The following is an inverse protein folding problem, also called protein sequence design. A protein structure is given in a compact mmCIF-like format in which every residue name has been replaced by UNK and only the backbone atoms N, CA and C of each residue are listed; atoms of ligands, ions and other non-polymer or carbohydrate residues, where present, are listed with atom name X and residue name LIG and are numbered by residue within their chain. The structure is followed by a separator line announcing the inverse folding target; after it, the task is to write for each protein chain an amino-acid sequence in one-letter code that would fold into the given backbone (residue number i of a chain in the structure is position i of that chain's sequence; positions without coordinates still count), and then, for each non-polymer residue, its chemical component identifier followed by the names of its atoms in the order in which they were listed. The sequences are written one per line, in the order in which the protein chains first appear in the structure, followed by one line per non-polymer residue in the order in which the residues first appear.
data_IF_163564774717
#
_entry.id   IF_163564774717
#
_cell.length_a   1.000
_cell.length_b   1.000
_cell.length_c   1.000
_cell.angle_alpha   90.00
_cell.angle_beta   90.00
_cell.angle_gamma   90.00
#
_symmetry.space_group_name_H-M   'P 1'
#
loop_
_entity.id
_entity.type
_entity.pdbx_description
1 polymer ?
#
# COMPACT_ATOMS: atom_id res chain seq x y z
N UNK A 1 -0.09 16.73 6.96
CA UNK A 1 -1.61 15.57 6.50
C UNK A 1 -1.48 14.44 6.02
N UNK A 2 -2.63 13.53 6.69
CA UNK A 2 -2.48 12.08 6.47
C UNK A 2 -2.33 11.80 4.73
N UNK A 3 -2.16 10.65 4.82
CA UNK A 3 -2.09 9.88 3.44
C UNK A 3 -3.34 9.50 3.39
N UNK A 4 -3.99 9.13 4.14
CA UNK A 4 -5.82 8.75 3.90
C UNK A 4 -6.85 9.96 3.60
N UNK A 5 -6.02 11.14 4.05
CA UNK A 5 -6.73 12.14 4.05
C UNK A 5 -6.66 12.96 2.09
N UNK A 6 -5.00 12.66 1.92
CA UNK A 6 -4.57 13.23 0.63
C UNK A 6 -5.30 12.47 -0.38
N UNK A 7 -5.52 10.88 -0.42
CA UNK A 7 -6.14 10.25 -1.40
C UNK A 7 -7.52 10.48 -1.33
N UNK A 8 -7.94 10.51 -0.42
CA UNK A 8 -9.78 10.84 -0.64
C UNK A 8 -10.03 12.12 -1.17
N UNK A 9 -9.00 13.23 -1.13
CA UNK A 9 -8.84 14.19 -2.09
C UNK A 9 -8.63 14.64 -3.92
N UNK A 10 -7.65 13.31 -4.06
CA UNK A 10 -7.25 12.99 -5.04
C UNK A 10 -8.28 12.09 -5.69
N UNK A 11 -9.09 11.33 -5.03
CA UNK A 11 -10.44 10.16 -5.44
C UNK A 11 -11.60 11.17 -5.77
N UNK A 12 -11.81 12.75 -4.90
CA UNK A 12 -12.52 13.50 -5.20
C UNK A 12 -12.32 14.08 -6.64
N UNK A 13 -10.90 15.07 -6.59
CA UNK A 13 -10.65 15.64 -8.05
C UNK A 13 -11.20 14.48 -9.12
N UNK A 14 -10.54 13.41 -8.86
CA UNK A 14 -10.92 11.98 -10.05
C UNK A 14 -12.55 11.99 -10.35
N UNK A 15 -13.30 12.31 -9.13
CA UNK A 15 -14.92 12.07 -9.59
C UNK A 15 -15.09 13.35 -10.01
N UNK A 16 -14.71 14.84 -9.61
CA UNK A 16 -14.88 15.92 -10.30
C UNK A 16 -14.49 15.94 -11.67
N UNK A 17 -13.65 15.12 -12.10
CA UNK A 17 -12.95 15.38 -13.36
C UNK A 17 -13.89 14.69 -14.02
N UNK A 18 -14.04 13.46 -13.89
CA UNK A 18 -14.61 12.60 -14.47
C UNK A 18 -16.29 13.39 -14.76
N UNK A 19 -16.76 13.89 -13.64
CA UNK A 19 -18.17 14.44 -14.10
C UNK A 19 -17.85 15.17 -15.01
N UNK A 20 -17.23 16.68 -14.76
CA UNK A 20 -16.60 17.22 -15.85
C UNK A 20 -17.20 17.00 -17.23
N UNK A 21 -15.75 15.77 -17.88
CA UNK A 21 -15.83 14.94 -19.00
C UNK A 21 -17.17 14.69 -19.02
N UNK A 22 -17.90 14.05 -18.43
CA UNK A 22 -18.81 13.58 -18.69
C UNK A 22 -19.93 14.76 -19.45
N UNK A 23 -20.18 15.46 -18.86
CA UNK A 23 -20.86 16.35 -18.63
C UNK A 23 -20.76 17.17 -20.17
N UNK A 24 -19.54 17.55 -20.36
CA UNK A 24 -18.78 18.23 -21.58
C UNK A 24 -19.30 17.37 -22.75
N UNK A 25 -19.04 15.59 -22.55
CA UNK A 25 -19.68 14.40 -24.11
C UNK A 25 -20.99 14.53 -24.12
N UNK A 26 -21.51 14.85 -23.36
CA UNK A 26 -23.64 14.99 -22.96
C UNK A 26 -23.74 16.58 -23.67
N UNK A 27 -23.00 17.07 -23.76
CA UNK A 27 -23.35 18.68 -24.10
C UNK A 27 -23.44 19.12 -24.93
N UNK A 28 -22.26 18.98 -25.53
CA UNK A 28 -21.19 19.28 -26.89
C UNK A 28 -21.13 18.19 -27.70
N UNK A 29 -21.09 16.37 -27.84
CA UNK A 29 -21.03 15.39 -28.42
C UNK A 29 -23.05 14.84 -28.75
N UNK A 30 -23.53 15.50 -27.53
CA UNK A 30 -25.12 14.69 -27.74
C UNK A 30 -25.14 13.18 -27.36
N UNK A 31 -23.88 12.81 -26.64
CA UNK A 31 -24.31 11.44 -26.37
C UNK A 31 -25.17 11.15 -24.89
N UNK A 32 -25.77 10.24 -24.90
CA UNK A 32 -26.77 9.96 -24.38
C UNK A 32 -26.53 10.12 -22.27
N UNK A 33 -27.08 10.45 -21.87
CA UNK A 33 -26.17 10.97 -20.14
C UNK A 33 -25.76 9.60 -19.62
N UNK A 34 -26.02 8.17 -19.31
CA UNK A 34 -25.40 7.18 -19.32
C UNK A 34 -23.82 6.62 -20.09
N UNK A 35 -24.04 7.18 -21.28
CA UNK A 35 -22.92 6.57 -22.18
C UNK A 35 -21.76 8.17 -22.02
N UNK A 36 -22.09 9.25 -21.84
CA UNK A 36 -21.28 10.04 -21.21
C UNK A 36 -20.81 10.49 -20.01
N UNK A 37 -21.25 9.78 -19.22
CA UNK A 37 -20.92 9.36 -17.54
C UNK A 37 -20.06 8.68 -17.55
N UNK A 38 -20.09 7.26 -18.58
CA UNK A 38 -19.15 5.90 -18.73
C UNK A 38 -18.02 6.70 -19.36
N UNK A 39 -18.04 7.46 -20.44
CA UNK A 39 -16.84 8.31 -20.98
C UNK A 39 -16.22 8.63 -19.87
N UNK A 40 -16.57 9.67 -19.39
CA UNK A 40 -15.87 10.83 -18.16
C UNK A 40 -15.54 10.17 -17.30
N UNK A 41 -15.50 8.61 -16.49
CA UNK A 41 -15.16 7.67 -15.84
C UNK A 41 -14.02 6.45 -16.83
N UNK A 42 -14.03 5.94 -18.15
CA UNK A 42 -13.12 6.12 -18.65
C UNK A 42 -11.69 6.84 -19.23
N UNK A 43 -12.20 8.00 -19.18
CA UNK A 43 -11.41 8.94 -19.21
C UNK A 43 -9.92 9.08 -18.30
N UNK A 44 -10.93 9.08 -17.22
CA UNK A 44 -10.02 8.68 -15.68
C UNK A 44 -9.29 7.56 -15.79
N UNK A 45 -9.98 6.42 -15.66
CA UNK A 45 -9.06 5.27 -16.01
C UNK A 45 -7.71 4.79 -16.91
N UNK A 46 -8.38 5.46 -18.22
CA UNK A 46 -7.27 5.47 -18.96
C UNK A 46 -5.85 6.78 -18.79
N UNK A 47 -6.30 7.75 -18.05
CA UNK A 47 -4.67 8.50 -17.55
C UNK A 47 -4.44 7.13 -16.59
N UNK A 48 -4.63 6.72 -15.77
CA UNK A 48 -3.90 6.03 -14.51
C UNK A 48 -3.62 4.80 -15.23
N UNK A 49 -4.20 4.08 -16.22
CA UNK A 49 -3.70 2.99 -17.35
C UNK A 49 -2.35 3.56 -17.57
N UNK A 50 -2.57 4.73 -18.05
CA UNK A 50 -1.28 5.62 -19.04
C UNK A 50 -0.09 5.43 -18.08
N UNK A 51 -0.66 5.86 -16.41
CA UNK A 51 0.76 6.14 -15.45
C UNK A 51 1.25 4.97 -15.20
N UNK A 52 0.47 3.84 -14.72
CA UNK A 52 1.20 2.02 -14.25
C UNK A 52 1.81 1.70 -15.82
N UNK A 53 1.43 2.16 -16.75
CA UNK A 53 2.19 1.86 -18.35
C UNK A 53 3.54 2.55 -18.11
N UNK A 54 3.44 3.54 -17.83
CA UNK A 54 4.96 4.69 -17.85
C UNK A 54 5.69 4.13 -16.88
N UNK A 55 5.53 3.36 -15.74
CA UNK A 55 5.84 2.98 -14.98
C UNK A 55 6.66 1.78 -14.92
N UNK A 56 5.82 1.00 -16.06
CA UNK A 56 6.32 -0.32 -16.10
C UNK A 56 7.60 -0.14 -17.90
N UNK A 57 7.06 1.10 -18.33
CA UNK A 57 8.60 1.31 -19.66
C UNK A 57 9.91 2.06 -18.76
N UNK A 58 9.35 2.67 -17.33
CA UNK A 58 10.58 3.32 -16.93
C UNK A 58 11.25 2.04 -16.05
N UNK A 59 10.74 0.85 -15.61
CA UNK A 59 11.12 -0.18 -15.10
C UNK A 59 11.41 -1.33 -16.36
N UNK A 60 11.44 -1.15 -16.99
CA UNK A 60 11.97 -2.03 -18.06
C UNK A 60 13.37 -1.50 -18.70
N UNK A 61 13.31 -0.13 -18.78
CA UNK A 61 14.76 0.32 -19.30
C UNK A 61 15.67 0.52 -18.22
N UNK A 62 15.20 0.11 -17.02
CA UNK A 62 16.33 -0.15 -15.65
C UNK A 62 16.25 -1.23 -15.06
N UNK A 63 15.62 -2.28 -16.53
CA UNK A 63 15.68 -3.68 -15.94
C UNK A 63 17.11 -4.40 -15.53
N UNK A 64 17.65 -5.46 -15.05
CA UNK A 64 18.33 -6.54 -15.10
C UNK A 64 18.07 -7.36 -15.80
N UNK A 65 19.23 -7.84 -16.39
CA UNK A 65 19.20 -8.92 -17.55
C UNK A 65 18.43 -10.19 -16.47
N UNK A 66 17.14 -10.65 -17.50
CA UNK A 66 16.39 -11.66 -17.14
C UNK A 66 16.81 -12.67 -17.58
N UNK A 67 16.92 -13.83 -17.46
CA UNK A 67 17.31 -15.14 -17.78
C UNK A 67 16.00 -15.63 -18.97
N UNK A 68 16.55 -16.32 -19.48
CA UNK A 68 15.27 -16.77 -21.18
C UNK A 68 14.05 -17.34 -20.53
N UNK A 69 14.52 -18.24 -19.39
CA UNK A 69 13.53 -18.96 -18.71
C UNK A 69 12.16 -18.24 -18.16
N UNK A 70 12.72 -17.18 -17.42
CA UNK A 70 12.12 -16.36 -17.15
C UNK A 70 11.53 -14.84 -17.78
N UNK A 71 11.58 -14.75 -18.90
CA UNK A 71 11.22 -13.49 -20.05
C UNK A 71 9.70 -14.16 -20.03
N UNK A 72 8.78 -13.05 -19.91
CA UNK A 72 7.46 -12.93 -20.45
C UNK A 72 7.46 -12.86 -21.75
N UNK A 73 6.44 -13.02 -22.58
CA UNK A 73 6.12 -13.44 -23.85
C UNK A 73 5.19 -12.39 -23.65
N UNK A 74 4.40 -11.91 -24.81
CA UNK A 74 3.14 -10.49 -25.00
C UNK A 74 2.15 -10.70 -24.02
N UNK A 75 1.48 -12.27 -23.82
CA UNK A 75 0.40 -12.24 -23.28
C UNK A 75 0.44 -12.09 -21.41
N UNK A 76 1.62 -12.66 -21.10
CA UNK A 76 2.69 -12.26 -19.99
C UNK A 76 2.61 -11.20 -19.41
N UNK A 77 3.34 -10.41 -20.07
CA UNK A 77 3.31 -8.72 -20.06
C UNK A 77 2.02 -8.41 -19.84
N UNK A 78 0.92 -8.23 -20.47
CA UNK A 78 -0.49 -8.14 -20.46
C UNK A 78 -1.01 -8.12 -19.49
N UNK A 79 -1.23 -9.69 -19.05
CA UNK A 79 -0.79 -10.21 -17.47
C UNK A 79 -0.85 -9.49 -16.42
N UNK A 80 0.20 -9.18 -16.50
CA UNK A 80 1.43 -8.45 -15.59
C UNK A 80 0.43 -7.04 -15.29
N UNK A 81 0.58 -6.72 -16.33
CA UNK A 81 0.18 -5.14 -16.43
C UNK A 81 -1.45 -4.74 -15.97
N UNK A 82 -1.98 -5.53 -16.70
CA UNK A 82 -3.22 -5.77 -16.08
C UNK A 82 -3.48 -6.18 -13.95
N UNK A 83 -2.83 -7.17 -13.95
CA UNK A 83 -2.95 -7.28 -12.79
C UNK A 83 -2.56 -6.37 -11.99
N UNK A 84 -1.04 -5.70 -11.91
CA UNK A 84 -0.40 -4.38 -11.82
C UNK A 84 -1.43 -3.29 -11.33
N UNK A 85 -2.32 -3.21 -12.81
CA UNK A 85 -3.30 -1.75 -12.83
C UNK A 85 -4.29 -2.28 -11.68
N UNK A 86 -4.68 -3.49 -11.45
CA UNK A 86 -6.08 -3.81 -10.30
C UNK A 86 -5.63 -3.60 -9.70
N UNK A 87 -4.74 -3.93 -9.20
CA UNK A 87 -3.49 -4.50 -7.63
C UNK A 87 -3.67 -2.11 -7.38
N UNK A 88 -3.27 -1.68 -8.26
CA UNK A 88 -2.83 -0.45 -7.88
C UNK A 88 -4.41 1.01 -7.49
N UNK A 89 -5.37 0.36 -8.44
CA UNK A 89 -6.86 0.85 -8.50
C UNK A 89 -7.19 0.31 -6.63
N UNK A 90 -7.05 -1.04 -6.74
CA UNK A 90 -7.63 -1.37 -5.51
C UNK A 90 -7.14 -0.74 -4.28
N UNK A 91 -5.81 -0.82 -4.13
CA UNK A 91 -4.86 0.03 -3.02
C UNK A 91 -5.05 1.36 -3.43
N UNK A 92 -5.11 2.10 -3.95
CA UNK A 92 -5.04 3.62 -3.98
C UNK A 92 -6.89 4.36 -3.95
N UNK A 93 -7.68 3.30 -4.58
CA UNK A 93 -9.46 3.70 -4.50
C UNK A 93 -10.14 3.48 -3.41
N UNK A 94 -9.51 1.92 -2.96
CA UNK A 94 -10.36 1.30 -2.13
C UNK A 94 -9.40 0.83 -0.45
N UNK A 95 -8.51 0.26 -0.40
CA UNK A 95 -8.00 0.15 0.43
C UNK A 95 -7.10 1.02 1.50
N UNK A 96 -6.47 1.96 0.92
CA UNK A 96 -5.81 3.16 1.48
C UNK A 96 -6.47 4.17 1.72
N UNK A 97 -8.01 4.95 1.08
CA UNK A 97 -8.90 5.85 1.72
C UNK A 97 -9.33 5.61 2.83
N UNK A 98 -9.41 4.17 3.02
CA UNK A 98 -10.28 3.46 4.25
C UNK A 98 -9.59 2.72 5.38
N UNK A 99 -8.03 3.27 5.40
CA UNK A 99 -7.02 2.65 6.10
C UNK A 99 -7.62 3.02 7.22
N UNK A 100 -7.18 2.50 8.80
CA UNK A 100 -6.97 2.28 9.86
C UNK A 100 -6.12 1.48 11.02
N UNK A 101 -5.08 2.04 11.10
CA UNK A 101 -4.22 1.68 11.63
C UNK A 101 -4.64 0.73 13.09
N UNK A 102 -4.67 -0.80 13.36
CA UNK A 102 -5.21 -1.32 14.34
C UNK A 102 -3.82 -2.17 14.71
N UNK A 103 -4.46 -2.91 16.12
CA UNK A 103 -3.68 -3.77 16.54
C UNK A 103 -4.79 -4.93 16.84
N UNK A 104 -4.46 -6.12 16.19
CA UNK A 104 -5.07 -7.77 16.56
C UNK A 104 -4.64 -8.56 17.67
N UNK A 105 -4.79 -8.81 18.59
CA UNK A 105 -4.48 -9.79 19.35
C UNK A 105 -5.08 -11.28 19.55
N UNK A 106 -4.85 -12.44 19.66
CA UNK A 106 -5.49 -13.59 19.46
C UNK A 106 -4.54 -14.22 20.61
N UNK A 107 -5.43 -14.81 21.75
CA UNK A 107 -5.11 -15.46 22.74
C UNK A 107 -4.80 -16.92 23.08
N UNK A 108 -4.70 -17.36 21.32
CA UNK A 108 -4.31 -18.88 20.70
C UNK A 108 -3.35 -18.89 20.06
N UNK A 109 -2.63 -17.56 20.01
CA UNK A 109 -1.33 -17.77 19.17
C UNK A 109 -0.28 -18.08 19.40
N UNK A 110 0.50 -19.11 18.47
CA UNK A 110 1.73 -19.62 19.06
C UNK A 110 2.70 -18.87 18.75
N UNK A 111 2.56 -17.77 17.56
CA UNK A 111 3.44 -17.13 16.63
C UNK A 111 4.17 -15.93 17.51
N UNK A 112 5.55 -15.62 17.15
CA UNK A 112 5.42 -13.88 17.50
C UNK A 112 4.35 -12.58 16.96
N UNK A 113 4.55 -11.93 17.56
CA UNK A 113 3.43 -11.14 16.71
C UNK A 113 4.09 -10.37 15.45
N UNK A 114 3.09 -9.67 14.77
CA UNK A 114 3.68 -9.05 13.41
C UNK A 114 3.65 -7.71 13.62
N UNK A 115 4.57 -6.90 13.02
CA UNK A 115 4.47 -5.58 13.03
C UNK A 115 4.48 -5.14 11.99
N UNK A 116 3.84 -4.50 11.39
CA UNK A 116 3.77 -4.15 9.83
C UNK A 116 3.79 -2.42 9.46
N UNK A 117 5.05 -2.08 8.50
CA UNK A 117 5.48 -0.81 8.48
C UNK A 117 5.10 -0.86 7.28
N UNK A 118 4.51 0.03 6.58
CA UNK A 118 4.70 0.32 5.02
C UNK A 118 5.58 1.29 4.30
N UNK A 119 5.74 1.70 3.19
CA UNK A 119 6.54 2.51 2.22
C UNK A 119 6.04 3.55 2.43
N UNK A 120 6.59 4.47 1.69
CA UNK A 120 6.74 5.83 1.24
C UNK A 120 5.16 6.32 0.80
N UNK A 121 4.48 7.18 0.87
CA UNK A 121 3.01 7.67 0.28
C UNK A 121 2.31 6.34 0.55
N UNK A 122 2.36 5.61 1.30
CA UNK A 122 1.70 4.42 1.83
C UNK A 122 0.49 4.68 3.14
N UNK A 123 -0.31 3.67 3.60
CA UNK A 123 -0.77 3.94 5.04
C UNK A 123 -0.89 2.37 5.16
N UNK A 124 -1.80 2.07 6.44
CA UNK A 124 -1.96 0.74 7.06
C UNK A 124 -2.62 -0.15 5.82
N UNK A 125 -3.69 0.62 4.59
CA UNK A 125 -4.32 -0.06 4.25
C UNK A 125 -3.69 -1.06 3.13
N UNK A 126 -2.24 -0.70 2.99
CA UNK A 126 -1.54 -1.32 1.90
C UNK A 126 -1.51 -2.83 3.04
N UNK A 127 -1.60 -3.32 4.18
CA UNK A 127 -1.25 -4.55 4.37
C UNK A 127 -2.41 -5.76 4.52
N UNK A 128 -4.05 -4.92 3.88
CA UNK A 128 -5.41 -5.50 3.79
C UNK A 128 -4.86 -7.08 3.47
N UNK A 129 -4.36 -7.41 2.48
CA UNK A 129 -4.56 -9.15 2.31
C UNK A 129 -3.44 -9.57 2.92
N UNK A 130 -2.72 -9.06 3.46
CA UNK A 130 -1.39 -9.77 4.33
C UNK A 130 -2.41 -9.65 5.79
N UNK A 131 -3.24 -8.74 6.43
CA UNK A 131 -3.83 -8.83 7.44
C UNK A 131 -4.89 -10.07 7.89
N UNK A 132 -5.61 -10.12 6.50
CA UNK A 132 -6.24 -11.31 6.31
C UNK A 132 -5.94 -12.73 6.50
N UNK A 133 -4.51 -13.03 6.07
CA UNK A 133 -3.48 -14.03 5.95
C UNK A 133 -3.19 -14.55 7.55
N UNK A 134 -3.24 -13.27 8.40
CA UNK A 134 -2.70 -12.99 9.37
C UNK A 134 -4.17 -13.41 10.61
N UNK A 135 -4.91 -13.33 10.28
CA UNK A 135 -6.64 -13.51 11.02
C UNK A 135 -6.72 -14.72 10.90
N UNK A 136 -6.76 -15.19 9.53
CA UNK A 136 -7.31 -16.58 9.15
C UNK A 136 -6.06 -17.57 10.15
N UNK A 137 -5.04 -17.13 9.90
CA UNK A 137 -3.72 -17.95 10.63
C UNK A 137 -3.58 -17.59 12.45
N UNK A 138 -4.43 -16.77 13.03
CA UNK A 138 -4.36 -16.79 14.25
C UNK A 138 -3.46 -16.09 14.77
N UNK A 139 -2.55 -14.61 13.25
CA UNK A 139 -1.55 -14.16 14.10
C UNK A 139 -1.38 -13.11 14.59
N UNK A 140 -1.40 -13.01 15.73
CA UNK A 140 -1.49 -11.61 16.71
C UNK A 140 -0.54 -10.21 15.47
N UNK A 141 -1.38 -9.18 15.40
CA UNK A 141 -0.68 -7.94 14.49
C UNK A 141 -1.03 -6.50 14.47
N UNK A 142 -0.10 -5.54 14.75
CA UNK A 142 -0.26 -4.25 14.54
C UNK A 142 0.29 -3.97 12.91
N UNK A 143 -0.72 -2.58 12.20
CA UNK A 143 -0.62 -2.07 11.26
C UNK A 143 -0.19 -0.59 11.93
N UNK A 144 0.29 0.33 11.25
CA UNK A 144 1.03 1.79 11.25
C UNK A 144 0.73 2.63 10.51
N UNK A 145 0.02 3.75 10.32
CA UNK A 145 0.45 4.99 9.62
C UNK A 145 1.27 5.73 10.29
N UNK A 146 2.84 5.36 9.25
CA UNK A 146 3.81 6.09 9.34
C UNK A 146 3.86 7.35 8.57
N UNK A 147 3.62 8.13 9.49
CA UNK A 147 2.92 9.84 9.46
C UNK A 147 3.74 11.04 10.36
N UNK A 148 4.03 12.11 10.25
CA UNK A 148 3.89 12.77 8.65
C UNK A 148 4.54 12.24 7.01
N UNK A 149 3.68 12.29 6.06
CA UNK A 149 4.16 12.09 4.95
C UNK A 149 5.25 13.33 5.41
N UNK A 150 6.56 13.03 4.06
CA UNK A 150 7.61 13.53 4.24
C UNK A 150 8.52 13.75 5.44
N UNK A 151 8.15 13.19 6.31
CA UNK A 151 8.92 13.03 7.72
C UNK A 151 10.46 12.81 8.14
N UNK A 152 11.18 12.77 8.47
CA UNK A 152 12.50 12.16 9.10
C UNK A 152 12.10 10.71 8.91
N UNK A 153 13.00 9.77 8.40
CA UNK A 153 12.91 8.22 8.92
C UNK A 153 13.05 8.09 10.11
N UNK A 154 14.14 8.82 10.73
CA UNK A 154 14.40 8.79 11.51
C UNK A 154 13.32 8.58 13.09
N UNK A 155 12.63 9.84 12.62
CA UNK A 155 11.89 10.23 13.60
C UNK A 155 10.45 9.39 14.07
N UNK A 156 10.55 8.72 12.98
CA UNK A 156 9.27 7.60 12.93
C UNK A 156 9.41 6.40 14.03
N UNK A 157 11.38 6.32 14.19
CA UNK A 157 11.42 5.43 15.51
C UNK A 157 10.81 5.32 17.05
N UNK A 158 10.08 6.60 17.40
CA UNK A 158 9.40 6.22 19.01
C UNK A 158 8.30 6.02 18.73
N UNK A 159 7.55 6.09 17.00
CA UNK A 159 6.67 5.83 16.99
C UNK A 159 6.36 3.84 17.00
N UNK A 160 7.45 3.48 16.50
CA UNK A 160 7.43 2.20 16.16
C UNK A 160 7.62 1.58 17.72
N UNK A 161 8.46 2.07 18.42
CA UNK A 161 8.30 1.77 19.79
C UNK A 161 7.59 1.54 20.79
N UNK A 162 6.63 2.34 20.92
CA UNK A 162 4.83 2.62 21.15
C UNK A 162 4.48 1.15 20.87
N UNK A 163 4.57 1.02 19.26
CA UNK A 163 3.63 0.00 19.25
C UNK A 163 4.22 -1.05 19.08
N UNK A 164 5.92 -1.43 19.03
CA UNK A 164 5.87 -2.80 19.87
C UNK A 164 5.67 -3.32 20.64
N UNK A 165 6.30 -2.02 21.60
CA UNK A 165 5.87 -2.15 22.90
C UNK A 165 5.07 -2.40 23.36
N UNK A 166 3.34 -2.02 22.56
CA UNK A 166 2.12 -2.29 22.92
C UNK A 166 1.47 -3.78 22.63
N UNK A 167 2.06 -4.27 21.17
CA UNK A 167 1.95 -5.17 20.54
C UNK A 167 2.52 -6.42 21.88
N UNK A 168 3.81 -6.36 21.70
CA UNK A 168 4.21 -7.42 22.29
C UNK A 168 3.68 -7.56 24.18
N UNK A 169 3.28 -6.58 24.90
CA UNK A 169 2.30 -6.70 25.95
C UNK A 169 1.22 -7.11 25.78
N UNK A 170 0.16 -6.76 24.62
CA UNK A 170 -1.12 -6.90 24.70
C UNK A 170 -0.98 -8.88 24.20
N UNK A 171 0.22 -9.11 23.38
CA UNK A 171 -0.01 -10.46 23.39
C UNK A 171 1.08 -11.17 23.87
N UNK A 172 1.66 -10.82 25.12
CA UNK A 172 1.66 -11.69 25.72
C UNK A 172 4.04 -12.22 25.91
N UNK A 173 4.30 -11.63 24.46
CA UNK A 173 5.48 -11.60 23.76
C UNK A 173 6.33 -11.16 23.87
N UNK A 174 7.55 -11.98 24.36
CA UNK A 174 9.07 -11.03 24.59
C UNK A 174 9.68 -10.23 22.79
N UNK A 175 9.18 -10.98 21.92
CA UNK A 175 9.99 -10.70 20.90
C UNK A 175 8.58 -10.94 19.47
N UNK A 176 8.90 -9.88 18.85
CA UNK A 176 8.15 -9.40 17.24
C UNK A 176 8.58 -9.89 16.12
N UNK A 177 8.40 -10.04 14.86
CA UNK A 177 8.41 -10.25 13.95
C UNK A 177 8.68 -8.67 12.54
N UNK A 178 9.27 -7.80 12.59
CA UNK A 178 8.66 -6.80 11.39
C UNK A 178 8.53 -7.47 10.19
N UNK A 179 7.60 -6.90 9.52
CA UNK A 179 7.44 -7.20 7.97
C UNK A 179 6.98 -5.46 7.62
N UNK A 180 8.25 -5.34 6.57
CA UNK A 180 8.09 -3.95 6.07
C UNK A 180 8.79 -3.74 4.61
N UNK A 181 7.94 -2.53 3.79
CA UNK A 181 7.99 -2.50 2.65
C UNK A 181 8.95 -1.40 2.42
N UNK A 182 9.68 -1.45 1.39
CA UNK A 182 10.40 0.08 0.88
C UNK A 182 11.18 0.82 2.26
N UNK A 183 10.73 2.54 2.38
CA UNK A 183 10.65 3.08 3.33
C UNK A 183 10.85 2.46 4.61
N UNK A 184 9.63 1.51 4.91
CA UNK A 184 9.91 0.54 6.19
C UNK A 184 10.33 -0.11 6.89
N UNK A 185 11.62 -0.73 5.93
CA UNK A 185 12.36 -0.97 6.14
C UNK A 185 13.63 -0.06 6.70
N UNK A 186 13.85 0.29 6.17
CA UNK A 186 14.69 1.53 6.80
C UNK A 186 14.16 2.08 8.06
N UNK A 187 13.15 2.17 8.44
CA UNK A 187 12.33 2.63 9.64
C UNK A 187 12.87 1.60 10.50
N UNK A 188 12.16 0.61 10.59
CA UNK A 188 13.10 -0.96 11.04
C UNK A 188 14.05 -0.65 11.38
N UNK A 189 15.34 -0.09 10.72
CA UNK A 189 16.62 -0.02 11.04
C UNK A 189 17.26 0.95 11.86
N UNK A 190 16.14 2.19 11.65
CA UNK A 190 16.55 3.28 12.36
C UNK A 190 16.08 3.00 13.59
N UNK A 191 14.87 2.25 13.75
CA UNK A 191 14.26 2.12 15.13
C UNK A 191 14.82 0.72 16.10
N UNK A 192 15.49 -0.49 15.24
CA UNK A 192 16.43 -0.82 16.20
C UNK A 192 17.70 -0.11 16.43
N UNK A 193 18.37 0.68 15.51
CA UNK A 193 19.64 1.58 15.76
C UNK A 193 19.42 2.00 17.28
N UNK A 194 18.10 2.65 17.34
CA UNK A 194 17.71 3.68 18.77
C UNK A 194 17.44 2.81 19.50
N UNK A 195 16.84 1.99 19.71
CA UNK A 195 16.25 1.05 21.01
C UNK A 195 16.29 -0.09 20.77
N UNK A 196 17.57 -0.31 20.37
CA UNK A 196 18.41 -2.21 20.25
C UNK A 196 17.20 -3.11 19.87
N UNK A 197 17.94 -4.07 19.12
CA UNK A 197 17.05 -5.20 18.83
C UNK A 197 16.53 -6.30 19.73
N UNK A 198 16.67 -6.40 20.85
CA UNK A 198 16.33 -7.69 21.85
C UNK A 198 15.19 -7.67 21.70
N UNK A 199 13.55 -6.74 21.06
CA UNK A 199 12.67 -7.35 20.94
C UNK A 199 12.41 -8.18 19.56
N UNK A 200 13.02 -8.39 18.38
CA UNK A 200 13.14 -8.57 17.11
C UNK A 200 13.75 -9.70 17.23
N UNK A 201 12.56 -11.07 16.77
CA UNK A 201 12.70 -12.40 15.89
C UNK A 201 13.10 -11.96 15.01
N UNK A 202 12.46 -11.30 14.45
CA UNK A 202 13.00 -11.38 12.36
C UNK A 202 12.76 -10.14 12.02
N UNK A 203 13.23 -9.78 11.06
CA UNK A 203 13.01 -8.56 10.08
C UNK A 203 12.75 -9.37 8.58
N UNK A 204 11.81 -8.84 8.19
CA UNK A 204 10.93 -9.41 6.75
C UNK A 204 11.19 -8.36 5.88
N UNK A 205 11.70 -7.58 5.00
CA UNK A 205 11.76 -6.22 4.00
C UNK A 205 11.44 -6.97 3.07
N UNK A 206 10.38 -6.05 1.72
CA UNK A 206 9.51 -5.98 0.84
C UNK A 206 10.39 -5.25 0.09
N UNK A 207 10.78 -5.06 -0.88
CA UNK A 207 11.73 -3.78 -1.55
C UNK A 207 12.78 -4.19 -2.37
#
# INVERSE_FOLDING_TARGET
MSVRRIVRWLLLAEAVLAAAIGLLLWRWLGLAPALAAAGGLLCVLLVRLAINANNFLMSAHGASATPAAFRLGPGGWLRLLLGEFKASMLLSSWYMPRAAAHTRVYSDARTPPVLLLHGYGCNSGYWFHLVQLFDAAHISHASLDLEPLGGDIDGYAPLVEQAAARLCAAAHARQLVIVAHSMGGLVARAWMRKYGSARVARVVTLG
#
